data_IF_163585573613
#
_entry.id   IF_163585573613
#
_cell.length_a   1.000
_cell.length_b   1.000
_cell.length_c   1.000
_cell.angle_alpha   90.00
_cell.angle_beta   90.00
_cell.angle_gamma   90.00
#
_symmetry.space_group_name_H-M   'P 1'
#
loop_
_entity.id
_entity.type
_entity.pdbx_description
1 polymer ?
#
# COMPACT_ATOMS: atom_id res chain seq x y z
N UNK A 1 -27.61 28.08 6.43
CA UNK A 1 -26.49 27.27 6.84
C UNK A 1 -25.89 26.87 5.08
N UNK A 2 -24.85 27.20 5.28
CA UNK A 2 -23.96 27.22 3.78
C UNK A 2 -23.21 25.74 3.41
N UNK A 3 -23.84 25.20 2.23
CA UNK A 3 -23.39 24.07 1.91
C UNK A 3 -22.75 23.63 1.08
N UNK A 4 -21.63 22.47 1.66
CA UNK A 4 -20.16 22.09 0.82
C UNK A 4 -20.47 20.58 -0.01
N UNK A 5 -19.88 20.75 -1.06
CA UNK A 5 -19.45 19.23 -1.52
C UNK A 5 -18.29 19.34 -1.68
N UNK A 6 -17.36 17.87 -0.87
CA UNK A 6 -16.35 17.47 -1.26
C UNK A 6 -16.49 16.87 -2.34
N UNK A 7 -15.48 16.39 -3.35
CA UNK A 7 -15.27 15.10 -3.86
C UNK A 7 -13.61 15.49 -4.83
N UNK A 8 -13.30 14.04 -5.01
CA UNK A 8 -11.96 14.16 -5.77
C UNK A 8 -11.79 14.47 -7.23
N UNK A 9 -10.52 14.72 -7.69
CA UNK A 9 -10.54 14.87 -9.26
C UNK A 9 -9.20 14.66 -10.11
N UNK A 10 -8.93 14.34 -10.99
CA UNK A 10 -7.84 14.28 -11.55
C UNK A 10 -7.67 15.72 -12.03
N UNK A 11 -6.62 16.57 -12.26
CA UNK A 11 -6.11 17.84 -12.93
C UNK A 11 -5.68 17.68 -14.24
N UNK A 12 -5.54 16.58 -14.73
CA UNK A 12 -4.91 15.78 -15.99
C UNK A 12 -5.96 14.98 -16.68
N UNK A 13 -7.10 15.50 -17.35
CA UNK A 13 -7.56 14.26 -18.03
C UNK A 13 -7.33 13.58 -18.88
N UNK A 14 -7.02 11.99 -18.58
CA UNK A 14 -6.73 11.15 -19.43
C UNK A 14 -5.06 10.39 -18.78
N UNK A 15 -4.73 11.34 -17.77
CA UNK A 15 -3.42 10.78 -17.65
C UNK A 15 -4.00 9.78 -16.15
N UNK A 16 -3.39 8.19 -16.29
CA UNK A 16 -3.96 7.26 -15.62
C UNK A 16 -3.34 7.43 -13.77
N UNK A 17 -1.74 7.95 -14.23
CA UNK A 17 -1.07 8.27 -13.05
C UNK A 17 -1.41 9.43 -12.12
N UNK A 18 -2.28 10.24 -12.51
CA UNK A 18 -2.58 11.65 -11.86
C UNK A 18 -2.90 11.89 -10.59
N UNK A 19 -2.39 12.47 -9.75
CA UNK A 19 -2.84 12.69 -8.35
C UNK A 19 -4.43 13.23 -8.24
N UNK A 20 -5.24 12.30 -7.71
CA UNK A 20 -6.45 12.52 -6.99
C UNK A 20 -6.23 13.69 -6.13
N UNK A 21 -6.61 15.26 -6.58
CA UNK A 21 -7.31 16.13 -5.36
C UNK A 21 -8.44 16.29 -4.85
N UNK A 22 -8.40 16.92 -3.70
CA UNK A 22 -9.43 17.10 -2.98
C UNK A 22 -9.91 18.98 -3.63
N UNK A 23 -11.36 18.57 -4.27
CA UNK A 23 -12.16 19.40 -4.34
C UNK A 23 -13.31 20.05 -3.22
N UNK A 24 -13.63 21.45 -3.03
CA UNK A 24 -14.58 22.18 -2.08
C UNK A 24 -15.33 22.72 -3.03
N UNK A 25 -16.34 22.44 -3.63
CA UNK A 25 -17.68 22.96 -4.02
C UNK A 25 -18.46 24.16 -3.24
N UNK A 26 -18.75 25.00 -3.16
CA UNK A 26 -19.75 26.04 -2.42
C UNK A 26 -21.06 26.28 -2.88
N UNK A 27 -21.48 25.87 -3.95
CA UNK A 27 -22.61 26.19 -4.84
C UNK A 27 -21.95 27.20 -6.18
N UNK A 28 -21.37 27.89 -5.62
CA UNK A 28 -20.78 28.60 -7.23
C UNK A 28 -19.10 28.60 -7.47
N UNK A 29 -17.99 28.23 -6.60
CA UNK A 29 -16.47 28.02 -6.91
C UNK A 29 -16.50 26.84 -6.50
N UNK A 30 -15.22 26.19 -7.08
CA UNK A 30 -14.68 25.23 -6.76
C UNK A 30 -13.46 25.45 -6.33
N UNK A 31 -12.55 24.98 -5.07
CA UNK A 31 -11.50 25.21 -4.86
C UNK A 31 -10.65 23.61 -4.61
N UNK A 32 -9.22 23.92 -4.91
CA UNK A 32 -8.85 23.04 -4.38
C UNK A 32 -8.21 22.87 -2.98
N UNK A 33 -8.28 21.37 -2.79
CA UNK A 33 -7.50 21.83 -1.15
C UNK A 33 -6.53 20.66 -0.81
N UNK A 34 -5.50 21.26 0.15
CA UNK A 34 -4.31 19.88 0.19
C UNK A 34 -3.68 20.26 -0.97
N UNK A 35 -3.08 21.52 -1.76
CA UNK A 35 -2.57 20.98 -3.29
C UNK A 35 -1.22 20.83 -2.63
N UNK A 36 -0.39 21.56 -1.91
CA UNK A 36 0.50 21.02 -1.71
C UNK A 36 1.43 19.55 -1.03
N UNK A 37 -0.09 18.92 -1.02
CA UNK A 37 0.06 17.25 -1.10
C UNK A 37 0.74 16.41 -2.13
N UNK A 38 1.59 15.59 -2.11
CA UNK A 38 2.03 14.99 -3.20
C UNK A 38 1.55 13.58 -3.68
N UNK A 39 0.44 13.32 -2.50
CA UNK A 39 0.00 11.82 -2.56
C UNK A 39 -1.75 11.80 -3.06
N UNK A 40 -2.03 10.84 -3.81
CA UNK A 40 -3.57 10.96 -3.90
C UNK A 40 -4.10 10.91 -2.36
N UNK A 41 -5.54 12.02 -2.58
CA UNK A 41 -5.89 11.34 -1.09
C UNK A 41 -7.07 11.24 -1.24
N UNK A 42 -8.01 10.63 -0.53
CA UNK A 42 -9.43 10.16 0.09
C UNK A 42 -9.78 10.65 1.22
N UNK A 43 -10.65 11.07 0.26
CA UNK A 43 -11.46 11.71 1.87
C UNK A 43 -12.57 10.67 2.54
N UNK A 44 -12.89 10.25 3.54
CA UNK A 44 -13.38 9.28 4.40
C UNK A 44 -14.70 9.86 4.93
N UNK A 45 -14.06 11.18 5.40
CA UNK A 45 -15.64 11.75 6.60
C UNK A 45 -15.32 13.24 6.49
N UNK A 46 -16.63 14.03 6.75
CA UNK A 46 -16.00 15.02 7.39
C UNK A 46 -16.17 14.79 9.17
N UNK A 47 -15.95 15.47 9.74
CA UNK A 47 -16.55 15.91 11.72
C UNK A 47 -17.59 16.40 11.32
N UNK A 48 -18.54 16.57 12.60
CA UNK A 48 -19.88 16.34 12.76
C UNK A 48 -19.80 18.06 12.78
N UNK A 49 -19.13 18.69 13.35
CA UNK A 49 -18.96 20.12 13.06
C UNK A 49 -18.63 20.90 11.97
N UNK A 50 -18.28 19.92 10.63
CA UNK A 50 -18.25 20.34 9.30
C UNK A 50 -16.81 21.14 9.42
N UNK A 51 -16.44 21.19 10.45
CA UNK A 51 -14.60 22.03 10.44
C UNK A 51 -13.83 21.21 10.23
N UNK A 52 -13.42 20.02 10.19
CA UNK A 52 -12.64 18.89 9.62
C UNK A 52 -12.85 17.58 9.14
N UNK A 53 -11.84 17.51 7.96
CA UNK A 53 -11.77 16.61 7.01
C UNK A 53 -11.30 15.31 7.88
N UNK A 54 -11.04 14.08 7.74
CA UNK A 54 -10.72 13.11 7.51
C UNK A 54 -10.14 12.44 6.16
N UNK A 55 -8.96 12.46 6.42
CA UNK A 55 -8.26 11.46 4.84
C UNK A 55 -7.40 10.50 5.06
N UNK A 56 -7.41 9.79 3.95
CA UNK A 56 -7.15 8.62 3.99
C UNK A 56 -5.55 9.04 2.62
N UNK A 57 -4.38 8.30 2.59
CA UNK A 57 -3.22 8.23 1.63
C UNK A 57 -2.58 7.21 2.09
N UNK A 58 -2.19 6.70 0.42
CA UNK A 58 -0.69 6.19 0.47
C UNK A 58 0.34 6.28 1.28
N UNK A 59 1.00 5.58 2.38
CA UNK A 59 2.31 5.97 2.62
C UNK A 59 3.03 5.01 3.19
N UNK A 60 4.24 4.77 2.23
CA UNK A 60 5.39 3.82 2.43
C UNK A 60 4.38 2.09 2.68
N UNK A 61 3.60 1.95 1.80
CA UNK A 61 2.82 0.72 1.53
C UNK A 61 2.06 0.43 2.87
N UNK A 62 1.56 1.82 3.45
CA UNK A 62 0.57 1.07 4.03
C UNK A 62 -0.53 2.75 4.14
N UNK A 63 -2.36 2.34 4.15
CA UNK A 63 -3.14 3.84 4.26
C UNK A 63 -3.06 4.15 5.54
N UNK A 64 -2.87 5.51 5.42
CA UNK A 64 -2.76 6.81 6.67
C UNK A 64 -3.96 7.23 6.42
N UNK A 65 -4.37 7.45 7.93
CA UNK A 65 -5.30 8.68 8.39
C UNK A 65 -4.96 9.64 8.94
N UNK A 66 -5.42 10.46 8.39
CA UNK A 66 -5.28 12.25 8.63
C UNK A 66 -6.30 12.90 9.46
N UNK A 67 -5.74 13.83 10.37
CA UNK A 67 -7.17 14.89 10.23
C UNK A 67 -6.71 16.27 10.08
N UNK A 68 -7.85 16.85 8.87
CA UNK A 68 -7.54 18.34 8.98
C UNK A 68 -8.59 18.99 9.59
N UNK A 69 -7.80 20.11 10.65
CA UNK A 69 -8.92 20.88 11.24
C UNK A 69 -8.88 22.26 10.60
N UNK A 70 -9.83 22.87 10.83
CA UNK A 70 -10.52 24.02 9.87
C UNK A 70 -9.96 24.15 8.59
N UNK A 71 -10.78 23.09 7.94
CA UNK A 71 -10.04 23.13 6.54
C UNK A 71 -11.03 24.14 5.69
N UNK A 72 -11.81 24.74 6.10
CA UNK A 72 -12.47 26.31 5.37
C UNK A 72 -11.77 27.52 5.46
N UNK A 73 -10.79 27.22 6.16
CA UNK A 73 -10.08 29.04 6.81
C UNK A 73 -8.44 28.37 6.23
N UNK A 74 -7.36 29.45 5.87
CA UNK A 74 -6.35 29.36 5.37
C UNK A 74 -5.02 28.37 6.68
N UNK A 75 -5.68 28.71 7.68
CA UNK A 75 -4.96 28.35 9.06
C UNK A 75 -5.23 26.70 9.55
N UNK A 76 -4.95 25.67 8.71
CA UNK A 76 -5.09 24.83 8.88
C UNK A 76 -4.51 23.84 9.58
N UNK A 77 -4.58 22.90 10.55
CA UNK A 77 -4.01 22.24 11.63
C UNK A 77 -3.89 20.78 10.99
N UNK A 78 -2.72 20.07 10.99
CA UNK A 78 -2.63 18.67 10.18
C UNK A 78 -2.28 18.07 11.17
N UNK A 79 -3.04 16.10 11.43
CA UNK A 79 -2.22 15.90 12.52
C UNK A 79 -2.59 14.26 11.92
N UNK A 80 -1.87 13.43 12.27
CA UNK A 80 -2.07 12.05 11.33
C UNK A 80 -2.30 11.47 12.83
N UNK A 81 -3.90 10.64 12.64
CA UNK A 81 -4.52 9.68 13.70
C UNK A 81 -4.37 8.70 14.43
N UNK A 82 -2.60 7.91 12.95
CA UNK A 82 -2.95 6.99 13.52
C UNK A 82 -2.08 6.39 14.47
N UNK A 83 -2.09 5.11 15.26
CA UNK A 83 -0.88 4.65 16.49
C UNK A 83 0.20 4.00 15.91
N UNK A 84 0.20 3.01 14.83
CA UNK A 84 0.58 2.21 14.37
C UNK A 84 0.99 2.14 12.69
N UNK A 85 2.33 2.27 12.26
CA UNK A 85 2.22 1.95 10.94
C UNK A 85 1.80 0.28 10.23
N UNK A 86 0.29 1.14 9.98
CA UNK A 86 -0.05 -0.15 9.54
C UNK A 86 -0.79 0.62 8.69
N UNK A 87 -2.32 -0.72 8.24
CA UNK A 87 -3.20 -0.35 7.23
C UNK A 87 -4.66 0.21 7.56
N UNK A 88 -4.89 1.39 7.82
CA UNK A 88 -6.39 2.04 8.22
C UNK A 88 -6.82 2.53 6.72
N UNK A 89 -8.55 2.71 6.87
CA UNK A 89 -9.63 2.96 5.92
C UNK A 89 -11.13 3.03 6.11
N UNK A 90 -11.78 3.98 5.57
CA UNK A 90 -12.95 4.44 5.65
C UNK A 90 -13.20 4.82 7.61
N UNK A 91 -12.32 5.72 7.60
CA UNK A 91 -12.30 6.55 9.01
C UNK A 91 -13.16 7.42 9.37
N UNK A 92 -14.05 7.31 10.60
CA UNK A 92 -15.31 8.25 11.04
C UNK A 92 -14.78 8.55 12.70
N UNK A 93 -14.93 9.64 13.00
CA UNK A 93 -14.79 10.23 14.42
C UNK A 93 -15.85 9.96 15.02
N UNK A 94 -15.84 9.41 16.04
CA UNK A 94 -17.25 9.30 16.86
C UNK A 94 -18.00 10.47 17.47
N UNK A 95 -19.31 10.47 17.63
CA UNK A 95 -20.08 12.02 17.36
C UNK A 95 -19.96 12.51 18.25
N UNK A 96 -20.18 11.69 19.43
CA UNK A 96 -19.82 12.75 20.94
C UNK A 96 -18.31 12.48 21.52
N UNK A 97 -17.39 11.96 20.48
CA UNK A 97 -15.93 12.21 21.18
C UNK A 97 -14.93 12.26 20.23
N UNK A 98 -14.18 13.03 19.80
CA UNK A 98 -13.41 13.21 18.97
C UNK A 98 -12.38 12.80 19.37
N UNK A 99 -12.03 11.97 20.57
CA UNK A 99 -10.62 11.42 20.74
C UNK A 99 -11.06 9.58 20.10
N UNK A 100 -12.24 9.76 19.71
CA UNK A 100 -12.37 7.85 19.42
C UNK A 100 -12.96 7.98 18.01
N UNK A 101 -12.12 7.38 17.42
CA UNK A 101 -12.18 6.68 15.74
C UNK A 101 -13.06 5.78 15.52
N UNK A 102 -13.48 5.83 14.55
CA UNK A 102 -14.30 3.76 14.29
C UNK A 102 -13.59 3.93 12.89
N UNK A 103 -12.86 2.93 12.25
CA UNK A 103 -12.30 2.34 11.02
C UNK A 103 -12.38 1.42 10.73
N UNK A 104 -11.83 1.16 9.65
CA UNK A 104 -11.20 -0.51 9.35
C UNK A 104 -10.46 -0.62 9.28
N UNK A 105 -9.77 -1.85 9.27
CA UNK A 105 -8.83 -1.90 9.53
C UNK A 105 -7.51 -3.83 9.31
N UNK A 106 -6.82 -3.56 8.53
CA UNK A 106 -6.18 -4.66 7.75
C UNK A 106 -4.51 -4.20 7.76
N UNK A 107 -3.97 -6.30 7.72
CA UNK A 107 -2.43 -5.91 7.38
C UNK A 107 -2.37 -7.31 6.84
N UNK A 108 -1.09 -7.75 6.98
CA UNK A 108 -1.05 -8.97 6.34
C UNK A 108 -1.10 -10.13 7.19
N UNK A 109 -1.19 -9.87 8.52
CA UNK A 109 -1.62 -10.79 9.50
C UNK A 109 -2.96 -11.18 9.45
N UNK A 110 -3.91 -10.14 9.04
CA UNK A 110 -5.50 -10.24 9.21
C UNK A 110 -6.19 -9.65 7.97
N UNK A 111 -7.93 -10.49 8.18
CA UNK A 111 -8.67 -9.78 7.41
C UNK A 111 -9.27 -8.50 7.86
N UNK A 112 -10.11 -7.99 6.93
CA UNK A 112 -10.34 -5.87 7.48
C UNK A 112 -11.41 -6.63 8.97
N UNK A 113 -11.37 -5.67 9.90
CA UNK A 113 -12.49 -5.55 10.92
C UNK A 113 -12.33 -4.33 11.27
N UNK A 114 -13.85 -3.90 11.48
CA UNK A 114 -13.73 -2.84 12.32
C UNK A 114 -13.67 -2.77 13.65
N UNK A 115 -12.38 -1.60 13.61
CA UNK A 115 -12.15 -1.45 15.07
C UNK A 115 -12.63 0.06 15.70
N UNK A 116 -12.66 0.35 16.87
CA UNK A 116 -12.39 1.32 17.29
C UNK A 116 -11.15 2.17 18.01
N UNK A 117 -10.84 2.60 17.63
CA UNK A 117 -9.05 3.32 18.07
C UNK A 117 -9.92 4.35 19.38
N UNK A 118 -8.90 4.57 20.17
CA UNK A 118 -8.56 5.40 21.80
C UNK A 118 -7.46 6.13 21.69
N UNK A 119 -6.99 6.96 22.43
CA UNK A 119 -5.61 7.63 22.30
C UNK A 119 -4.86 6.28 23.01
N UNK A 120 -5.23 5.46 23.38
CA UNK A 120 -3.88 4.20 24.65
C UNK A 120 -4.55 3.19 23.40
N UNK A 121 -5.37 2.30 23.09
CA UNK A 121 -5.97 0.95 22.60
C UNK A 121 -6.72 0.75 21.13
N UNK A 122 -6.83 -0.13 20.76
CA UNK A 122 -7.30 -0.22 19.30
C UNK A 122 -8.42 -1.83 20.03
N UNK A 123 -9.59 -1.31 19.77
CA UNK A 123 -11.12 -2.20 20.18
C UNK A 123 -11.77 -2.73 19.24
N UNK A 124 -11.45 -3.93 18.80
CA UNK A 124 -11.99 -4.65 17.86
C UNK A 124 -13.34 -5.05 18.09
N UNK A 125 -14.26 -4.05 16.82
CA UNK A 125 -15.79 -4.52 17.26
C UNK A 125 -15.94 -5.57 16.29
N UNK A 126 -15.45 -5.99 15.49
CA UNK A 126 -15.56 -7.39 14.51
C UNK A 126 -14.70 -8.13 14.92
N UNK A 127 -15.24 -9.58 14.91
CA UNK A 127 -14.17 -10.76 15.05
C UNK A 127 -14.67 -11.92 14.02
N UNK A 128 -15.03 -11.77 12.99
CA UNK A 128 -15.26 -12.59 11.94
C UNK A 128 -14.58 -13.73 11.95
N UNK A 129 -13.16 -13.40 11.84
CA UNK A 129 -12.13 -14.87 11.35
C UNK A 129 -11.65 -15.26 12.57
N UNK A 130 -11.95 -14.70 14.07
CA UNK A 130 -11.28 -15.14 15.09
C UNK A 130 -11.67 -16.89 15.53
N UNK A 131 -12.75 -17.25 15.01
CA UNK A 131 -13.08 -18.68 14.83
C UNK A 131 -12.00 -19.40 13.88
N UNK A 132 -11.83 -19.38 13.16
CA UNK A 132 -11.27 -19.91 11.53
C UNK A 132 -9.69 -20.07 12.26
N UNK A 133 -9.05 -18.96 12.49
CA UNK A 133 -7.30 -18.75 13.14
C UNK A 133 -7.39 -19.43 14.18
N UNK A 134 -8.51 -19.59 15.82
CA UNK A 134 -8.38 -20.34 16.41
C UNK A 134 -8.61 -21.67 16.78
N UNK A 135 -8.89 -22.54 15.56
CA UNK A 135 -9.02 -23.55 15.13
C UNK A 135 -7.81 -24.25 14.37
N UNK A 136 -7.14 -23.54 13.18
CA UNK A 136 -6.61 -23.97 12.64
C UNK A 136 -5.04 -23.83 13.49
N UNK A 137 -4.09 -24.97 13.23
CA UNK A 137 -3.07 -24.86 13.47
C UNK A 137 -1.78 -24.26 12.95
N UNK A 138 -2.29 -23.66 11.81
CA UNK A 138 -1.56 -22.61 10.90
C UNK A 138 -0.88 -21.66 11.81
N UNK A 139 0.37 -20.98 11.54
CA UNK A 139 0.67 -19.47 11.54
C UNK A 139 1.30 -18.61 10.55
N UNK A 140 0.75 -17.34 10.75
CA UNK A 140 1.88 -16.57 9.39
C UNK A 140 2.98 -16.29 9.88
N UNK A 141 3.30 -16.19 8.59
CA UNK A 141 4.73 -16.08 7.77
C UNK A 141 5.17 -14.47 8.43
N UNK A 142 5.63 -14.03 9.07
CA UNK A 142 6.93 -13.01 9.63
C UNK A 142 6.89 -11.81 8.33
N UNK A 143 6.52 -10.84 8.25
CA UNK A 143 6.47 -10.47 7.30
C UNK A 143 7.51 -9.05 7.55
N UNK A 144 8.15 -7.89 6.75
CA UNK A 144 9.25 -7.33 7.02
C UNK A 144 9.03 -6.24 5.74
N UNK A 145 9.30 -4.70 6.36
CA UNK A 145 9.18 -3.78 5.17
C UNK A 145 10.80 -3.76 4.94
N UNK A 146 11.23 -3.69 3.89
CA UNK A 146 12.80 -3.03 3.55
C UNK A 146 12.62 -1.23 2.51
N UNK A 147 13.53 -1.09 3.05
CA UNK A 147 14.26 0.01 1.88
C UNK A 147 15.51 -0.25 1.12
N UNK A 148 16.07 0.36 -0.24
CA UNK A 148 16.88 0.32 -0.81
C UNK A 148 17.26 1.01 -2.08
N UNK A 149 18.50 1.30 -2.56
CA UNK A 149 18.50 2.00 -3.73
C UNK A 149 17.97 1.64 -4.86
N UNK A 150 16.90 1.14 -5.73
CA UNK A 150 16.77 1.51 -6.97
C UNK A 150 17.37 1.89 -8.23
N UNK A 151 16.84 1.82 -9.58
CA UNK A 151 16.96 2.76 -10.45
C UNK A 151 16.89 4.15 -10.14
N UNK A 152 18.63 5.21 -10.93
CA UNK A 152 18.87 6.14 -10.37
C UNK A 152 18.72 6.57 -9.08
N UNK A 153 19.42 5.50 -8.29
CA UNK A 153 20.03 5.40 -6.76
C UNK A 153 18.30 6.48 -6.28
N UNK A 154 17.55 6.26 -6.40
CA UNK A 154 16.69 6.44 -5.47
C UNK A 154 16.25 5.75 -4.99
N UNK A 155 15.06 5.76 -3.64
CA UNK A 155 15.09 4.86 -2.72
C UNK A 155 13.49 4.47 -3.10
N UNK A 156 13.55 2.72 -3.21
CA UNK A 156 12.54 1.96 -3.22
C UNK A 156 12.54 0.91 -2.30
N UNK A 157 11.24 1.02 -1.58
CA UNK A 157 10.62 -0.23 -0.84
C UNK A 157 10.14 -1.22 -0.91
N UNK A 158 9.79 -1.70 -0.04
CA UNK A 158 9.11 -3.68 -0.46
C UNK A 158 8.77 -3.90 0.69
N UNK A 159 8.26 -5.48 0.60
CA UNK A 159 7.51 -6.43 1.46
C UNK A 159 8.73 -7.64 1.22
N UNK A 160 9.16 -8.21 1.84
CA UNK A 160 9.25 -9.99 2.08
C UNK A 160 8.50 -10.53 3.28
N UNK A 161 7.98 -11.35 3.27
CA UNK A 161 7.55 -12.57 4.00
C UNK A 161 8.62 -14.10 4.09
N UNK A 162 8.78 -14.48 5.01
CA UNK A 162 9.34 -16.16 5.37
C UNK A 162 8.35 -17.00 5.67
N UNK A 163 8.12 -18.17 4.83
CA UNK A 163 7.30 -19.28 5.69
C UNK A 163 7.58 -19.13 7.24
N UNK A 164 6.22 -18.93 8.09
CA UNK A 164 6.23 -19.73 9.51
C UNK A 164 7.02 -20.72 10.06
N UNK A 165 7.21 -21.50 9.16
CA UNK A 165 7.71 -23.18 9.59
C UNK A 165 8.81 -23.19 8.65
N UNK A 166 10.02 -23.05 8.64
CA UNK A 166 11.54 -22.94 7.79
C UNK A 166 11.67 -24.10 8.06
N UNK A 167 11.50 -25.34 7.62
CA UNK A 167 12.02 -27.02 7.53
C UNK A 167 12.87 -26.87 6.61
N UNK A 168 13.43 -26.62 5.91
CA UNK A 168 14.61 -26.48 4.81
C UNK A 168 15.56 -26.19 4.73
N UNK A 169 16.68 -25.99 4.56
CA UNK A 169 17.97 -25.06 4.51
C UNK A 169 17.57 -24.40 3.29
N UNK A 170 17.06 -24.29 2.46
CA UNK A 170 16.32 -23.48 0.97
C UNK A 170 15.19 -23.68 0.76
N UNK A 171 14.82 -22.32 0.79
CA UNK A 171 13.60 -22.15 0.72
C UNK A 171 13.20 -21.14 -1.16
N UNK A 172 12.19 -22.53 -1.62
CA UNK A 172 11.19 -21.67 -2.70
C UNK A 172 10.76 -19.91 -2.71
N UNK A 173 11.15 -19.83 -3.70
CA UNK A 173 10.63 -18.05 -3.89
C UNK A 173 9.71 -17.75 -4.63
N UNK A 174 8.61 -16.90 -4.24
CA UNK A 174 7.44 -16.31 -5.09
C UNK A 174 7.78 -15.14 -5.31
N UNK A 175 8.15 -14.52 -6.30
CA UNK A 175 8.13 -12.65 -6.55
C UNK A 175 7.26 -12.59 -7.04
N UNK A 176 6.34 -11.69 -6.34
CA UNK A 176 5.04 -11.02 -6.58
C UNK A 176 4.82 -9.37 -7.42
N UNK A 177 5.18 -9.18 -8.14
CA UNK A 177 5.13 -8.39 -9.27
C UNK A 177 3.75 -6.99 -9.15
N UNK A 178 3.21 -6.24 -8.64
CA UNK A 178 2.09 -5.50 -8.83
C UNK A 178 1.62 -5.11 -10.34
N UNK A 179 0.45 -5.07 -10.53
CA UNK A 179 -0.08 -4.73 -11.72
C UNK A 179 -1.15 -3.14 -11.16
N UNK A 180 -1.07 -2.49 -12.48
CA UNK A 180 -1.68 -0.88 -12.65
C UNK A 180 -0.62 -0.35 -12.12
N UNK A 181 0.26 0.12 -13.18
CA UNK A 181 1.53 0.56 -12.77
C UNK A 181 1.60 1.63 -11.62
N UNK A 182 0.53 2.45 -11.58
CA UNK A 182 0.81 3.13 -10.10
C UNK A 182 -0.59 2.30 -9.20
N UNK A 183 0.18 1.89 -8.31
CA UNK A 183 -0.17 0.84 -7.67
C UNK A 183 1.21 0.53 -6.11
N UNK A 184 0.70 0.00 -5.43
CA UNK A 184 1.67 -0.41 -4.73
C UNK A 184 1.24 -1.30 -3.85
N UNK A 185 2.49 -2.96 -3.12
CA UNK A 185 2.46 -3.60 -2.17
C UNK A 185 1.69 -3.05 -0.82
N UNK A 186 0.50 -2.95 -0.39
CA UNK A 186 0.48 -2.31 0.62
C UNK A 186 0.06 -3.47 1.95
N UNK A 187 0.44 -3.42 2.93
CA UNK A 187 0.63 -3.99 3.95
C UNK A 187 -0.91 -3.74 4.46
N UNK A 188 -1.88 -4.74 3.27
CA UNK A 188 -3.00 -5.34 3.30
C UNK A 188 -3.95 -6.73 3.27
N UNK A 189 -5.18 -7.07 3.79
CA UNK A 189 -5.50 -8.12 3.65
C UNK A 189 -6.01 -8.61 2.34
N UNK A 190 -5.75 -8.95 1.15
CA UNK A 190 -6.31 -9.56 0.21
C UNK A 190 -6.46 -10.71 -0.17
N UNK A 191 -7.76 -10.99 -1.18
CA UNK A 191 -7.97 -12.76 -1.82
C UNK A 191 -6.68 -12.98 -3.18
N UNK A 192 -6.50 -11.42 -3.38
CA UNK A 192 -5.55 -11.96 -4.68
C UNK A 192 -4.29 -11.27 -4.30
N UNK A 193 -3.58 -12.11 -4.53
CA UNK A 193 -1.75 -11.71 -4.25
C UNK A 193 -1.41 -11.23 -3.14
N UNK A 194 -2.32 -12.34 -2.26
CA UNK A 194 -2.15 -12.29 -0.69
C UNK A 194 -0.78 -13.24 -0.76
N UNK A 195 0.11 -12.19 0.20
CA UNK A 195 1.99 -12.86 0.36
C UNK A 195 1.38 -14.06 1.74
N UNK A 196 0.22 -14.27 2.67
CA UNK A 196 0.46 -15.10 2.95
C UNK A 196 0.10 -16.82 2.86
N UNK A 197 -0.50 -16.80 1.77
CA UNK A 197 -0.95 -17.59 0.93
C UNK A 197 -0.38 -18.53 0.39
N UNK A 198 1.30 -17.63 -0.06
CA UNK A 198 1.87 -18.13 -0.58
C UNK A 198 3.15 -18.73 0.26
N UNK A 199 3.23 -17.66 1.80
CA UNK A 199 4.30 -18.21 2.54
C UNK A 199 3.84 -19.33 3.15
N UNK A 200 2.25 -19.55 3.49
CA UNK A 200 1.50 -20.98 4.09
C UNK A 200 2.20 -22.46 3.32
N UNK A 201 2.34 -21.87 1.88
CA UNK A 201 2.97 -23.04 1.06
C UNK A 201 4.31 -23.05 0.88
N UNK A 202 4.90 -22.41 1.84
CA UNK A 202 6.76 -22.62 2.45
C UNK A 202 7.47 -21.93 1.17
N UNK A 203 6.89 -20.51 0.12
CA UNK A 203 8.07 -20.01 0.11
C UNK A 203 7.89 -19.01 0.75
N UNK A 204 8.76 -18.37 0.73
CA UNK A 204 9.45 -16.78 0.76
C UNK A 204 8.72 -16.31 -0.21
N UNK A 205 8.42 -15.17 0.39
CA UNK A 205 7.63 -13.76 -0.80
C UNK A 205 8.34 -12.49 -0.86
N UNK A 206 8.85 -12.10 -1.79
CA UNK A 206 9.37 -10.97 -2.46
C UNK A 206 8.66 -10.05 -2.86
N UNK A 207 8.07 -9.03 -2.92
CA UNK A 207 6.93 -7.73 -3.51
C UNK A 207 8.04 -6.19 -3.59
N UNK A 208 8.48 -5.58 -4.46
CA UNK A 208 8.92 -4.53 -5.13
C UNK A 208 8.05 -3.31 -5.33
N UNK A 209 8.13 -2.32 -4.73
CA UNK A 209 7.19 -0.63 -5.08
C UNK A 209 8.49 -0.37 -5.56
N UNK A 210 8.27 -1.02 -7.45
CA UNK A 210 8.59 -0.25 -8.11
C UNK A 210 8.75 1.24 -8.11
N UNK A 211 9.69 1.98 -9.11
CA UNK A 211 9.14 3.28 -9.56
C UNK A 211 8.08 3.34 -10.29
N UNK A 212 7.03 3.83 -10.06
CA UNK A 212 5.53 4.30 -10.52
C UNK A 212 4.59 4.39 -8.90
N UNK A 213 4.88 3.41 -8.45
CA UNK A 213 4.24 2.82 -7.36
C UNK A 213 3.38 4.35 -6.47
N UNK A 214 2.34 3.96 -5.96
CA UNK A 214 1.36 5.37 -5.42
C UNK A 214 1.41 5.69 -4.02
N UNK A 215 2.24 4.87 -3.31
CA UNK A 215 2.37 5.43 -2.02
C UNK A 215 3.83 6.17 -1.76
N UNK A 216 4.46 6.48 -2.55
CA UNK A 216 5.75 7.54 -2.48
C UNK A 216 6.26 8.55 -2.83
N UNK A 217 4.61 9.43 -3.32
CA UNK A 217 4.77 10.51 -3.65
C UNK A 217 4.60 10.55 -5.07
N UNK A 218 4.07 11.93 -5.52
CA UNK A 218 3.50 11.97 -7.26
C UNK A 218 4.43 12.03 -8.10
N UNK A 219 5.80 12.58 -7.48
CA UNK A 219 7.33 12.47 -8.34
C UNK A 219 7.63 10.74 -8.98
N UNK A 220 7.71 9.91 -7.72
CA UNK A 220 7.68 8.53 -7.90
C UNK A 220 6.51 7.99 -8.83
N UNK A 221 5.49 8.19 -8.67
CA UNK A 221 4.04 7.78 -9.16
C UNK A 221 4.17 8.17 -11.14
N UNK A 222 5.19 9.26 -10.99
CA UNK A 222 5.28 10.00 -12.07
C UNK A 222 6.01 9.12 -12.91
N UNK A 223 7.24 9.23 -12.34
CA UNK A 223 8.40 8.63 -12.97
C UNK A 223 8.30 7.22 -13.88
N UNK A 224 7.10 6.69 -13.63
CA UNK A 224 7.47 5.16 -14.97
C UNK A 224 7.26 5.79 -16.00
N UNK A 225 6.21 7.12 -15.90
CA UNK A 225 5.79 7.81 -17.43
C UNK A 225 7.14 7.54 -18.46
N UNK A 226 6.70 7.08 -20.01
CA UNK A 226 8.45 7.13 -20.88
C UNK A 226 8.74 5.95 -20.29
N UNK A 227 9.09 5.44 -18.97
CA UNK A 227 9.88 4.02 -18.58
C UNK A 227 9.35 2.77 -18.37
N UNK A 228 8.17 2.72 -18.52
CA UNK A 228 7.33 1.59 -18.29
C UNK A 228 8.29 0.29 -18.37
N UNK A 229 9.69 0.14 -19.23
CA UNK A 229 9.96 -1.30 -19.23
C UNK A 229 11.69 -0.90 -18.68
N UNK A 230 11.66 0.10 -18.23
CA UNK A 230 13.08 0.22 -17.75
C UNK A 230 13.61 0.69 -16.08
N UNK A 231 12.71 1.69 -15.31
CA UNK A 231 13.17 2.05 -13.84
C UNK A 231 12.59 0.87 -13.04
N UNK A 232 11.16 -0.05 -13.82
CA UNK A 232 11.00 -0.38 -13.08
C UNK A 232 11.54 -2.46 -12.76
N UNK A 233 11.81 -2.47 -14.33
CA UNK A 233 12.87 -3.45 -15.01
C UNK A 233 14.19 -3.63 -13.57
N UNK A 234 14.91 -2.12 -13.46
CA UNK A 234 15.73 -2.16 -12.34
C UNK A 234 15.53 -2.19 -10.96
N UNK A 235 14.62 -1.69 -10.02
CA UNK A 235 14.21 -1.64 -9.31
C UNK A 235 13.77 -3.20 -8.67
N UNK A 236 12.99 -4.02 -9.88
CA UNK A 236 12.76 -5.55 -9.71
C UNK A 236 14.22 -6.09 -9.88
N UNK A 237 15.04 -6.15 -10.32
CA UNK A 237 16.34 -6.65 -10.86
C UNK A 237 16.89 -6.25 -8.71
N UNK A 238 17.72 -5.10 -8.68
CA UNK A 238 17.97 -4.29 -7.42
C UNK A 238 17.39 -5.08 -6.36
N UNK A 239 16.47 -4.68 -6.05
CA UNK A 239 15.47 -5.17 -4.88
C UNK A 239 15.86 -6.72 -4.79
N UNK A 240 15.52 -7.46 -5.84
CA UNK A 240 15.71 -9.34 -5.70
C UNK A 240 16.90 -9.30 -4.88
N UNK A 241 18.02 -8.93 -5.93
CA UNK A 241 19.22 -9.32 -5.74
C UNK A 241 19.38 -9.13 -4.57
N UNK A 242 19.34 -7.79 -3.50
CA UNK A 242 19.42 -7.02 -2.42
C UNK A 242 19.00 -8.10 -1.35
N UNK A 243 18.01 -9.09 -1.30
CA UNK A 243 17.00 -9.58 -0.76
C UNK A 243 18.01 -10.40 -0.71
N UNK A 244 17.94 -11.35 -1.40
CA UNK A 244 18.64 -12.97 -1.98
C UNK A 244 20.04 -12.99 -1.66
N UNK A 245 20.62 -11.78 -1.65
CA UNK A 245 21.95 -11.37 -0.60
C UNK A 245 22.11 -11.22 0.71
N UNK A 246 21.01 -11.16 0.89
CA UNK A 246 20.47 -10.60 2.61
C UNK A 246 20.10 -12.00 2.96
N UNK A 247 19.89 -12.88 2.68
CA UNK A 247 18.93 -14.18 2.59
C UNK A 247 19.56 -15.33 1.91
N UNK A 248 20.58 -15.78 2.02
CA UNK A 248 21.08 -16.90 0.68
C UNK A 248 20.51 -18.22 0.94
N UNK A 249 19.91 -18.18 2.18
CA UNK A 249 19.06 -19.62 2.06
C UNK A 249 17.88 -19.26 1.53
N UNK A 250 17.15 -18.69 0.56
CA UNK A 250 16.30 -18.50 -0.37
C UNK A 250 16.81 -18.31 -1.75
N UNK A 251 16.67 -19.51 -2.64
CA UNK A 251 16.63 -20.20 -3.13
C UNK A 251 16.66 -19.45 -4.74
N UNK A 252 17.03 -18.69 -5.59
CA UNK A 252 16.40 -18.42 -6.79
C UNK A 252 16.57 -19.47 -7.81
N UNK A 253 17.01 -20.64 -7.72
CA UNK A 253 16.39 -21.59 -8.88
C UNK A 253 15.55 -22.67 -8.39
N UNK A 254 14.74 -21.95 -7.77
CA UNK A 254 13.56 -22.21 -7.29
C UNK A 254 12.74 -21.20 -7.26
N UNK A 255 12.75 -19.97 -7.97
CA UNK A 255 11.80 -19.07 -8.01
C UNK A 255 10.48 -19.16 -9.36
N UNK A 256 10.09 -18.95 -9.08
CA UNK A 256 8.27 -17.88 -9.83
C UNK A 256 8.53 -16.71 -9.40
N UNK A 257 7.74 -16.04 -10.70
CA UNK A 257 7.46 -14.80 -10.90
C UNK A 257 6.36 -14.84 -10.80
N UNK A 258 5.38 -13.86 -10.57
CA UNK A 258 3.81 -13.89 -10.58
C UNK A 258 3.33 -12.49 -10.26
N UNK A 259 2.33 -11.96 -11.41
CA UNK A 259 1.37 -11.00 -11.55
C UNK A 259 0.26 -11.08 -12.32
N UNK A 260 -0.35 -9.89 -12.80
CA UNK A 260 -1.19 -9.95 -13.90
C UNK A 260 -1.18 -7.91 -13.81
N UNK A 261 -1.93 -8.20 -15.33
CA UNK A 261 -1.99 -7.00 -16.47
C UNK A 261 -0.17 -6.48 -16.18
N UNK A 262 -0.23 -5.28 -15.82
CA UNK A 262 1.56 -4.56 -15.88
C UNK A 262 2.47 -5.31 -14.74
N UNK A 263 2.39 -6.15 -14.08
CA UNK A 263 2.62 -7.25 -13.69
C UNK A 263 3.19 -8.18 -14.26
N UNK A 264 1.81 -9.07 -15.21
CA UNK A 264 2.21 -9.70 -16.11
C UNK A 264 3.09 -9.52 -17.34
N UNK A 265 3.05 -7.90 -17.65
CA UNK A 265 3.64 -7.08 -18.65
C UNK A 265 5.53 -7.39 -18.06
N UNK A 266 5.45 -7.30 -17.14
CA UNK A 266 7.16 -7.41 -16.80
C UNK A 266 7.57 -8.72 -16.30
N UNK A 267 6.65 -9.54 -16.11
CA UNK A 267 7.11 -10.94 -16.08
C UNK A 267 7.27 -11.37 -17.80
N UNK A 268 6.37 -10.88 -18.80
CA UNK A 268 6.79 -10.89 -20.06
C UNK A 268 8.09 -10.40 -20.77
N UNK A 269 8.22 -9.11 -20.21
CA UNK A 269 9.31 -8.40 -20.61
C UNK A 269 10.64 -8.46 -19.71
N UNK A 270 10.96 -9.60 -18.56
CA UNK A 270 12.12 -9.86 -17.94
C UNK A 270 12.67 -11.48 -18.48
N UNK A 271 11.57 -12.13 -19.62
CA UNK A 271 11.97 -13.04 -20.31
C UNK A 271 12.41 -13.17 -21.74
N UNK A 272 12.65 -11.92 -22.44
CA UNK A 272 13.13 -11.20 -23.65
C UNK A 272 14.10 -11.79 -23.54
N UNK A 273 14.87 -11.56 -25.14
CA UNK A 273 16.07 -12.36 -25.55
C UNK A 273 17.24 -11.39 -25.02
N UNK A 274 16.86 -9.95 -24.48
CA UNK A 274 17.84 -9.04 -23.72
C UNK A 274 17.60 -9.12 -22.38
N UNK A 275 17.61 -9.55 -21.87
CA UNK A 275 16.32 -9.41 -20.25
C UNK A 275 16.26 -10.97 -19.71
N UNK A 276 16.96 -10.82 -18.19
CA UNK A 276 17.38 -11.88 -17.23
C UNK A 276 17.00 -11.44 -15.86
N UNK A 277 15.57 -11.27 -15.78
CA UNK A 277 15.05 -11.58 -14.46
C UNK A 277 14.11 -12.84 -14.27
N UNK A 278 14.77 -14.06 -13.72
CA UNK A 278 14.40 -15.47 -14.04
C UNK A 278 13.99 -16.04 -15.15
N UNK A 279 14.54 -16.88 -15.32
CA UNK A 279 14.02 -17.96 -16.03
C UNK A 279 12.73 -18.87 -14.80
N UNK A 280 11.84 -18.62 -15.79
CA UNK A 280 10.75 -19.30 -14.81
C UNK A 280 11.12 -20.90 -15.68
N UNK A 281 11.36 -22.22 -14.79
CA UNK A 281 11.62 -22.94 -15.52
C UNK A 281 10.28 -24.03 -14.56
N UNK A 282 9.13 -23.77 -15.27
CA UNK A 282 8.38 -24.92 -15.59
C UNK A 282 7.96 -26.52 -15.21
#
# INVERSE_FOLDING_TARGET
>A
MKTFLVHRSQSVLGYESDQFKVKLFNGTTTQTLFDQWDRSIQVTSWSNDGQSLLLELGENGNHVIYQVLNVLTPNQTVTRLIAFNETWHDAYLHPNNSKILLATYDNFFQPTNIVLQTESSIIYITRHNDWLIRRTEFSFGAYHQFELLGARSETVSGWYLLPWNITSDKVSLAFLIHGGPQNSWYNTWGRRWNFQVYAAQGYAVIGINFHGSDSYGQNFTDSITGEYGTLPYEDLQLGLTAILKQKPYIDENRAVALGASYGGFMINWTVGPHRRIMILRT
#
